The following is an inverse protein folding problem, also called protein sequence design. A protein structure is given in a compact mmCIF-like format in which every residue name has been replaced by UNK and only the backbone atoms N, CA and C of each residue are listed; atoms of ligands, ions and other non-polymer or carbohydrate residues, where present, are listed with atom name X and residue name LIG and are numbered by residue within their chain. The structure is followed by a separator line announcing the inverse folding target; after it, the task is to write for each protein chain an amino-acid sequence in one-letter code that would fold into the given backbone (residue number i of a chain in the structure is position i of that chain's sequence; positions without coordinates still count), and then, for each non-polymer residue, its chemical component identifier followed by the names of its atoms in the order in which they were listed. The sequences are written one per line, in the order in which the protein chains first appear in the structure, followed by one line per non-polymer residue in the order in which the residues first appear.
data_IF_289886089284
#
_entry.id   IF_289886089284
#
_cell.length_a   1.000
_cell.length_b   1.000
_cell.length_c   1.000
_cell.angle_alpha   90.00
_cell.angle_beta   90.00
_cell.angle_gamma   90.00
#
_symmetry.space_group_name_H-M   'P 1'
#
loop_
_entity.id
_entity.type
_entity.pdbx_description
1 polymer ?
#
# COMPACT_ATOMS: atom_id res chain seq x y z
N UNK A 1 2.51 25.01 -48.92
CA UNK A 1 1.80 24.99 -47.34
C UNK A 1 2.40 23.90 -46.98
N UNK A 2 3.07 23.78 -45.95
CA UNK A 2 3.84 22.77 -45.32
C UNK A 2 3.55 23.01 -43.73
N UNK A 3 3.04 21.70 -43.46
CA UNK A 3 2.28 21.01 -42.10
C UNK A 3 3.62 20.77 -41.00
N UNK A 4 3.57 21.92 -39.87
CA UNK A 4 4.51 21.40 -38.41
C UNK A 4 4.64 20.36 -37.77
N UNK A 5 5.84 19.77 -37.60
CA UNK A 5 5.71 18.21 -37.07
C UNK A 5 5.47 18.67 -35.46
N UNK A 6 4.90 18.20 -35.10
CA UNK A 6 4.97 18.17 -33.40
C UNK A 6 5.09 16.95 -32.61
N UNK A 7 6.43 17.55 -32.09
CA UNK A 7 7.04 16.60 -30.93
C UNK A 7 6.50 16.23 -30.25
N UNK A 8 6.18 14.69 -29.67
CA UNK A 8 5.81 13.97 -28.72
C UNK A 8 6.73 13.78 -26.94
N UNK A 9 6.44 14.00 -26.00
CA UNK A 9 6.56 14.05 -24.75
C UNK A 9 7.24 12.44 -24.76
N UNK A 10 8.80 12.12 -24.50
CA UNK A 10 9.51 11.70 -23.62
C UNK A 10 8.81 11.44 -22.27
N UNK A 11 8.17 9.58 -21.98
CA UNK A 11 7.99 9.07 -20.88
C UNK A 11 9.02 8.89 -19.78
N UNK A 12 8.98 9.32 -19.16
CA UNK A 12 10.09 8.38 -17.53
C UNK A 12 9.76 7.50 -17.32
N UNK A 13 10.58 6.20 -17.99
CA UNK A 13 10.10 5.08 -16.65
C UNK A 13 11.49 5.22 -15.66
N UNK A 14 10.53 5.33 -14.60
CA UNK A 14 12.21 4.85 -13.39
C UNK A 14 11.69 3.30 -13.16
N UNK A 15 12.83 2.75 -13.59
CA UNK A 15 13.32 0.97 -13.22
C UNK A 15 13.30 1.04 -11.65
N UNK A 16 12.87 1.09 -11.00
CA UNK A 16 13.71 0.48 -9.67
C UNK A 16 14.47 -0.71 -9.80
N UNK A 17 16.09 -0.88 -9.58
CA UNK A 17 16.46 -1.77 -9.28
C UNK A 17 16.85 -2.94 -7.93
N UNK A 18 16.34 -4.78 -8.16
CA UNK A 18 15.84 -5.12 -7.38
C UNK A 18 16.94 -5.95 -6.46
N UNK A 19 17.19 -6.01 -5.54
CA UNK A 19 18.32 -6.52 -4.98
C UNK A 19 18.24 -8.18 -4.82
N UNK A 20 19.50 -8.72 -5.38
CA UNK A 20 19.20 -10.13 -5.45
C UNK A 20 19.73 -10.45 -4.30
N UNK A 21 19.34 -11.08 -3.39
CA UNK A 21 19.39 -12.03 -1.65
C UNK A 21 19.79 -13.82 -2.21
N UNK A 22 20.92 -13.92 -2.35
CA UNK A 22 21.41 -15.41 -2.33
C UNK A 22 21.19 -15.92 -1.26
N UNK A 23 20.62 -17.42 -1.09
CA UNK A 23 20.71 -18.36 0.06
C UNK A 23 21.56 -19.08 0.24
N UNK A 24 22.28 -18.75 1.63
CA UNK A 24 23.41 -19.86 1.16
C UNK A 24 23.22 -20.40 3.29
N UNK A 25 23.07 -21.52 3.55
CA UNK A 25 23.83 -22.40 4.56
C UNK A 25 23.57 -22.07 6.23
N UNK A 26 22.96 -22.91 6.88
CA UNK A 26 22.77 -22.63 8.63
C UNK A 26 24.13 -23.33 8.66
N UNK A 27 24.97 -22.76 9.70
CA UNK A 27 25.09 -23.37 11.34
C UNK A 27 24.21 -23.40 12.28
N UNK A 28 24.56 -23.89 13.40
CA UNK A 28 23.96 -23.92 14.69
C UNK A 28 24.92 -22.59 16.20
N UNK A 29 24.05 -22.14 16.61
CA UNK A 29 24.96 -21.91 17.95
C UNK A 29 25.57 -20.45 18.18
N UNK A 30 24.98 -19.45 18.71
CA UNK A 30 25.54 -18.23 20.07
C UNK A 30 24.47 -17.75 20.31
N UNK A 31 24.97 -17.14 21.65
CA UNK A 31 24.26 -16.23 22.59
C UNK A 31 24.64 -14.66 22.27
N UNK A 32 24.09 -13.35 22.29
CA UNK A 32 24.18 -12.47 22.76
C UNK A 32 23.96 -11.10 22.09
N UNK A 33 22.94 -10.14 22.30
CA UNK A 33 23.54 -8.66 22.50
C UNK A 33 22.70 -8.04 21.18
N UNK A 34 22.01 -6.53 21.48
CA UNK A 34 21.47 -5.66 20.66
C UNK A 34 21.97 -4.75 19.77
N UNK A 35 22.12 -4.81 18.49
CA UNK A 35 22.90 -3.91 17.95
C UNK A 35 21.94 -2.66 17.67
N UNK A 36 23.08 -1.73 17.32
CA UNK A 36 22.62 0.37 17.17
C UNK A 36 22.22 0.19 15.60
N UNK A 37 21.47 1.01 15.51
CA UNK A 37 21.12 2.45 14.87
C UNK A 37 22.01 2.44 13.87
N UNK A 38 21.22 2.28 12.08
CA UNK A 38 21.97 2.87 11.18
C UNK A 38 21.30 4.30 10.78
N UNK A 39 21.80 5.35 10.97
CA UNK A 39 20.99 6.55 10.34
C UNK A 39 21.84 5.97 8.58
N UNK A 40 20.37 5.94 7.82
CA UNK A 40 20.80 6.02 6.14
C UNK A 40 21.13 7.28 5.50
N UNK A 41 22.12 7.44 5.24
CA UNK A 41 22.16 9.05 5.01
C UNK A 41 21.84 8.89 3.73
N UNK A 42 20.85 10.05 3.18
CA UNK A 42 20.50 9.80 1.07
C UNK A 42 21.37 11.03 0.90
N UNK A 43 22.96 10.76 0.02
CA UNK A 43 23.55 11.31 -0.73
C UNK A 43 22.58 12.26 -1.68
N UNK A 44 22.11 13.25 -1.74
CA UNK A 44 21.11 13.37 -3.21
C UNK A 44 22.40 14.09 -4.39
N UNK A 45 22.61 12.92 -5.10
CA UNK A 45 23.26 13.16 -6.37
C UNK A 45 22.57 14.05 -7.72
N UNK A 46 22.78 15.55 -7.50
CA UNK A 46 22.52 16.14 -8.56
C UNK A 46 23.21 15.81 -10.09
N UNK A 47 23.01 15.11 -10.64
CA UNK A 47 22.97 14.92 -12.13
C UNK A 47 22.72 15.57 -13.32
N UNK A 48 23.62 16.89 -13.20
CA UNK A 48 23.31 17.99 -14.20
C UNK A 48 25.29 18.14 -14.94
N UNK A 49 24.48 17.19 -15.58
CA UNK A 49 26.23 17.07 -16.57
C UNK A 49 26.65 15.67 -17.32
N UNK A 50 25.62 14.95 -18.03
CA UNK A 50 26.31 14.30 -18.79
C UNK A 50 25.52 14.23 -20.10
N UNK A 51 25.32 14.88 -21.07
CA UNK A 51 25.16 14.89 -22.59
C UNK A 51 25.36 15.77 -23.17
N UNK A 52 26.80 15.52 -23.96
CA UNK A 52 27.16 16.16 -25.18
C UNK A 52 28.65 15.59 -25.87
N UNK A 53 28.13 14.45 -26.62
CA UNK A 53 28.73 13.04 -27.09
C UNK A 53 27.91 13.36 -29.04
N UNK A 54 28.62 13.57 -29.71
CA UNK A 54 27.72 13.32 -30.64
C UNK A 54 29.15 13.15 -31.80
N UNK A 55 29.09 11.81 -31.89
CA UNK A 55 30.58 11.74 -33.02
C UNK A 55 29.77 11.92 -34.33
N UNK A 56 30.86 13.65 -34.37
CA UNK A 56 30.59 13.90 -36.15
C UNK A 56 31.67 14.90 -36.03
N UNK A 57 33.13 14.96 -36.36
CA UNK A 57 34.15 15.69 -36.03
C UNK A 57 33.96 17.30 -37.11
N UNK A 58 33.06 18.34 -36.69
CA UNK A 58 33.00 19.38 -37.07
C UNK A 58 32.90 20.19 -35.67
N UNK A 59 34.10 21.19 -35.22
CA UNK A 59 34.17 21.90 -34.02
C UNK A 59 32.81 22.85 -34.25
N UNK A 60 31.89 22.99 -33.72
CA UNK A 60 31.10 24.52 -33.04
C UNK A 60 31.45 25.10 -32.44
N UNK A 61 31.60 26.57 -32.37
CA UNK A 61 32.14 27.49 -31.13
C UNK A 61 30.25 28.06 -31.03
N UNK A 62 29.90 28.12 -29.98
CA UNK A 62 29.02 28.93 -29.43
C UNK A 62 28.18 28.22 -28.51
N UNK A 63 28.32 28.01 -27.20
CA UNK A 63 27.50 28.33 -25.86
C UNK A 63 28.41 29.04 -25.08
N UNK A 64 28.90 29.80 -25.24
CA UNK A 64 29.35 31.23 -24.45
C UNK A 64 27.84 31.67 -23.86
N UNK A 65 27.71 32.47 -22.95
CA UNK A 65 26.59 33.02 -22.03
C UNK A 65 25.45 32.31 -21.56
N UNK A 66 25.41 31.90 -19.89
CA UNK A 66 24.67 33.07 -19.59
C UNK A 66 25.43 33.13 -18.03
N UNK A 67 26.32 33.52 -17.44
CA UNK A 67 26.40 33.41 -16.04
C UNK A 67 26.00 34.91 -15.51
N UNK A 68 25.01 34.85 -14.89
CA UNK A 68 23.83 36.27 -14.48
C UNK A 68 24.72 36.51 -13.59
N UNK A 69 25.26 37.70 -13.27
CA UNK A 69 25.84 38.21 -11.66
C UNK A 69 24.97 38.47 -10.94
N UNK A 70 25.08 38.05 -9.47
CA UNK A 70 25.09 38.14 -8.71
C UNK A 70 23.91 39.48 -8.55
N UNK A 71 22.98 40.41 -8.39
CA UNK A 71 22.47 41.68 -8.33
C UNK A 71 22.79 41.43 -6.00
N UNK A 72 23.35 42.11 -6.05
CA UNK A 72 23.21 42.45 -3.87
C UNK A 72 22.25 43.93 -3.77
N UNK A 73 21.12 43.32 -4.22
CA UNK A 73 21.08 45.03 -3.53
C UNK A 73 19.17 44.71 -2.75
N UNK A 74 19.19 43.11 -2.45
CA UNK A 74 17.69 43.59 -1.61
C UNK A 74 18.03 42.56 -0.28
N UNK A 75 19.21 42.76 0.18
CA UNK A 75 19.77 42.26 1.42
C UNK A 75 19.57 43.56 2.63
N UNK A 76 18.53 43.51 2.90
CA UNK A 76 17.35 44.33 4.06
C UNK A 76 16.52 44.73 4.41
N UNK A 77 15.32 43.88 3.92
CA UNK A 77 14.07 43.71 4.22
C UNK A 77 13.97 41.73 4.93
N UNK A 78 14.79 41.16 4.21
CA UNK A 78 14.68 39.35 4.56
C UNK A 78 14.87 39.40 5.97
N UNK A 79 15.50 40.21 7.09
CA UNK A 79 15.60 40.27 8.49
C UNK A 79 14.36 40.27 9.51
N UNK A 80 13.38 40.52 9.08
CA UNK A 80 12.66 40.75 10.08
C UNK A 80 11.44 40.19 9.95
N UNK A 81 11.00 39.15 9.19
CA UNK A 81 10.05 38.32 8.94
C UNK A 81 10.68 36.64 9.75
N UNK A 82 11.68 36.70 9.95
CA UNK A 82 11.80 35.28 10.55
C UNK A 82 11.79 35.24 11.84
N UNK A 83 11.51 35.88 13.13
CA UNK A 83 10.88 36.24 14.74
C UNK A 83 9.26 36.09 14.86
N UNK A 84 8.72 36.08 13.87
CA UNK A 84 7.08 36.09 14.27
C UNK A 84 6.21 34.86 13.88
N UNK A 85 7.63 34.02 12.76
CA UNK A 85 6.91 32.96 11.71
C UNK A 85 7.22 31.43 13.09
N UNK A 86 6.81 31.56 13.94
CA UNK A 86 6.44 30.39 15.15
C UNK A 86 4.64 30.25 14.79
N UNK A 87 4.62 29.78 13.33
CA UNK A 87 3.64 29.01 13.19
C UNK A 87 3.61 27.81 13.85
N UNK A 88 2.09 28.24 15.22
CA UNK A 88 1.06 27.04 16.02
C UNK A 88 1.49 26.04 14.49
N UNK A 89 1.75 25.28 14.52
CA UNK A 89 2.26 23.71 14.18
C UNK A 89 1.19 22.94 14.93
N UNK A 90 -0.09 23.39 14.72
CA UNK A 90 -0.97 22.13 15.47
C UNK A 90 -0.81 20.48 15.15
N UNK A 91 -0.30 19.83 16.26
CA UNK A 91 0.15 18.81 15.29
C UNK A 91 -1.02 18.00 15.61
N UNK A 92 -1.45 17.97 14.74
CA UNK A 92 -2.58 16.55 14.60
C UNK A 92 -2.44 15.42 14.63
N UNK A 93 -2.52 15.05 16.07
CA UNK A 93 -2.52 13.62 16.29
C UNK A 93 -2.85 12.88 15.23
N UNK A 94 -2.30 12.13 14.18
CA UNK A 94 -2.50 11.08 13.63
C UNK A 94 -2.56 10.32 14.95
N UNK A 95 -4.21 9.42 14.54
CA UNK A 95 -4.33 8.15 15.36
C UNK A 95 -3.61 6.90 14.56
N UNK A 96 -3.09 6.32 15.25
CA UNK A 96 -2.54 4.97 15.14
C UNK A 96 -3.74 4.15 15.04
N UNK A 97 -4.11 3.61 13.60
CA UNK A 97 -4.88 2.49 13.44
C UNK A 97 -4.56 1.07 14.08
N UNK A 98 -5.32 0.45 14.87
CA UNK A 98 -5.20 -0.65 15.33
C UNK A 98 -5.52 -1.39 14.54
N UNK A 99 -5.47 -2.78 13.82
CA UNK A 99 -6.04 -4.25 13.34
C UNK A 99 -5.99 -5.26 13.72
N UNK A 100 -6.95 -6.04 13.08
CA UNK A 100 -6.66 -7.45 13.65
C UNK A 100 -7.01 -8.45 12.55
N UNK A 101 -5.97 -8.97 12.34
CA UNK A 101 -6.19 -10.43 11.16
C UNK A 101 -6.47 -11.82 11.40
N UNK A 102 -7.07 -12.14 10.59
CA UNK A 102 -7.65 -13.87 10.56
C UNK A 102 -7.74 -14.53 9.44
N UNK A 103 -6.91 -15.67 9.31
CA UNK A 103 -6.98 -16.70 8.02
C UNK A 103 -7.38 -17.97 8.10
N UNK A 104 -8.39 -18.27 6.85
CA UNK A 104 -9.08 -19.49 7.02
C UNK A 104 -8.97 -20.36 6.01
N UNK A 105 -9.03 -21.15 6.16
CA UNK A 105 -9.65 -22.50 4.62
C UNK A 105 -10.96 -22.31 4.57
N UNK A 106 -11.95 -22.17 3.63
CA UNK A 106 -13.16 -22.42 3.29
C UNK A 106 -13.74 -24.07 3.35
N UNK A 107 -14.84 -24.23 3.78
CA UNK A 107 -14.88 -25.28 3.74
C UNK A 107 -15.76 -26.51 1.95
N UNK A 108 -15.56 -27.49 2.16
CA UNK A 108 -15.47 -27.85 0.53
C UNK A 108 -16.36 -27.29 -0.27
N UNK A 109 -16.18 -26.97 -1.42
CA UNK A 109 -17.36 -26.16 -2.66
C UNK A 109 -17.29 -27.83 -3.36
N UNK A 110 -18.27 -28.55 -3.35
CA UNK A 110 -18.88 -30.24 -3.91
C UNK A 110 -19.89 -30.04 -5.20
N UNK A 111 -20.34 -28.49 -5.23
CA UNK A 111 -21.60 -28.13 -6.23
C UNK A 111 -21.07 -26.74 -6.59
N UNK A 112 -21.62 -26.82 -8.04
CA UNK A 112 -21.72 -25.44 -8.65
C UNK A 112 -23.08 -24.48 -8.65
N UNK A 113 -22.71 -23.36 -7.96
CA UNK A 113 -23.85 -22.39 -7.91
C UNK A 113 -24.43 -22.40 -6.13
N UNK A 114 -23.74 -22.91 -5.60
CA UNK A 114 -23.76 -23.24 -4.12
C UNK A 114 -22.78 -22.39 -3.43
N UNK A 115 -23.39 -21.65 -2.42
CA UNK A 115 -22.64 -20.43 -1.77
C UNK A 115 -21.85 -21.15 -0.01
N UNK A 116 -20.40 -21.42 -0.43
CA UNK A 116 -20.24 -21.75 1.20
C UNK A 116 -19.15 -20.66 1.79
N UNK A 117 -20.11 -20.12 3.10
CA UNK A 117 -19.62 -19.15 4.03
C UNK A 117 -18.42 -19.56 4.60
N UNK A 118 -17.52 -18.14 5.41
CA UNK A 118 -16.20 -18.42 6.28
C UNK A 118 -16.50 -17.42 6.94
N UNK A 119 -16.45 -17.77 8.38
CA UNK A 119 -16.63 -16.38 9.04
C UNK A 119 -15.04 -15.98 9.44
N UNK A 120 -15.33 -15.02 9.82
CA UNK A 120 -13.66 -13.90 10.56
C UNK A 120 -14.09 -13.33 11.32
N UNK A 121 -13.69 -13.22 12.57
CA UNK A 121 -14.02 -12.82 13.59
C UNK A 121 -12.43 -12.23 14.85
N UNK A 122 -12.59 -10.53 14.89
CA UNK A 122 -11.42 -10.35 15.97
C UNK A 122 -11.47 -11.13 16.88
N UNK A 123 -12.28 -12.16 17.59
CA UNK A 123 -12.15 -13.12 18.63
C UNK A 123 -11.76 -14.19 18.45
N UNK A 124 -12.25 -14.77 17.06
CA UNK A 124 -10.99 -16.02 16.73
C UNK A 124 -9.69 -15.31 16.26
N UNK A 125 -9.32 -14.55 16.05
CA UNK A 125 -7.89 -13.83 15.77
C UNK A 125 -7.44 -13.37 17.25
N UNK A 126 -8.24 -13.90 18.61
CA UNK A 126 -7.63 -13.16 19.83
C UNK A 126 -7.78 -12.18 20.45
N UNK A 127 -8.47 -11.35 19.63
CA UNK A 127 -8.10 -9.42 19.74
C UNK A 127 -9.56 -9.17 20.24
N UNK A 128 -9.72 -8.68 21.38
CA UNK A 128 -10.50 -8.02 22.14
C UNK A 128 -10.72 -6.31 21.62
N UNK A 129 -11.97 -5.68 21.09
CA UNK A 129 -12.06 -4.49 20.13
C UNK A 129 -12.52 -3.71 21.24
N UNK A 130 -11.69 -2.39 21.58
CA UNK A 130 -12.34 -1.60 22.10
C UNK A 130 -13.99 -1.14 22.15
N UNK A 131 -15.10 -1.06 22.68
CA UNK A 131 -16.26 -0.48 22.39
C UNK A 131 -15.98 0.80 21.87
N UNK A 132 -17.07 1.01 20.66
CA UNK A 132 -17.19 2.19 20.35
C UNK A 132 -15.98 2.96 19.36
N UNK A 133 -15.10 1.44 18.80
CA UNK A 133 -14.43 1.88 17.64
C UNK A 133 -14.92 1.79 16.48
N UNK A 134 -14.01 2.15 15.17
CA UNK A 134 -14.69 2.35 14.13
C UNK A 134 -13.48 1.66 12.88
N UNK A 135 -14.04 0.41 12.07
CA UNK A 135 -13.41 0.32 10.97
C UNK A 135 -13.09 1.69 10.05
N UNK A 136 -11.77 1.67 9.41
CA UNK A 136 -11.11 2.53 8.76
C UNK A 136 -10.77 2.18 6.96
N UNK A 137 -10.72 0.64 7.56
CA UNK A 137 -10.13 -0.01 6.13
C UNK A 137 -10.41 -1.85 6.47
N UNK A 138 -10.74 -2.43 5.15
CA UNK A 138 -10.41 -4.09 5.31
C UNK A 138 -9.88 -4.52 4.11
N UNK A 139 -8.92 -5.59 3.87
CA UNK A 139 -8.00 -5.88 3.17
C UNK A 139 -8.54 -7.63 3.05
N UNK A 140 -8.57 -8.03 2.05
CA UNK A 140 -9.02 -9.50 1.59
C UNK A 140 -7.92 -9.78 0.72
N UNK A 141 -7.27 -11.04 1.25
CA UNK A 141 -6.00 -12.00 0.26
C UNK A 141 -6.71 -13.34 0.11
N UNK A 142 -7.11 -13.38 -1.05
CA UNK A 142 -7.11 -15.12 -1.39
C UNK A 142 -6.23 -15.65 -1.84
N UNK A 143 -5.47 -16.78 -1.53
CA UNK A 143 -4.32 -17.41 -1.28
C UNK A 143 -4.96 -19.00 -1.98
N UNK A 144 -3.81 -19.44 -2.82
CA UNK A 144 -4.40 -21.11 -3.59
C UNK A 144 -4.15 -20.65 -4.90
N UNK A 145 -3.85 -21.44 -5.57
CA UNK A 145 -4.48 -21.72 -6.93
C UNK A 145 -5.24 -22.45 -7.14
N UNK A 146 -6.68 -21.83 -8.06
CA UNK A 146 -7.63 -22.77 -8.42
C UNK A 146 -7.95 -22.77 -9.71
N UNK A 147 -7.64 -23.56 -10.90
CA UNK A 147 -8.35 -23.51 -12.19
C UNK A 147 -9.49 -22.76 -12.05
N UNK A 148 -10.77 -22.93 -11.15
CA UNK A 148 -11.73 -22.77 -11.52
C UNK A 148 -11.68 -21.31 -11.01
N UNK A 149 -13.05 -20.78 -11.86
CA UNK A 149 -13.01 -19.07 -11.30
C UNK A 149 -14.58 -19.36 -10.13
N UNK A 150 -14.02 -18.45 -9.23
CA UNK A 150 -14.67 -18.65 -8.13
C UNK A 150 -15.07 -16.80 -7.77
N UNK A 151 -16.27 -17.14 -7.64
CA UNK A 151 -16.72 -15.63 -7.48
C UNK A 151 -17.41 -15.78 -5.72
N UNK A 152 -16.90 -14.81 -5.12
CA UNK A 152 -16.44 -14.08 -3.96
C UNK A 152 -17.04 -12.76 -3.25
N UNK A 153 -17.74 -12.90 -2.11
CA UNK A 153 -18.47 -12.11 -1.65
C UNK A 153 -17.76 -11.80 -0.52
N UNK A 154 -17.31 -10.02 0.04
CA UNK A 154 -17.35 -10.08 1.60
C UNK A 154 -18.47 -9.65 2.26
N UNK A 155 -18.85 -10.40 3.23
CA UNK A 155 -20.10 -9.65 4.14
C UNK A 155 -19.76 -9.03 4.85
N UNK A 156 -20.14 -7.84 5.87
CA UNK A 156 -19.92 -7.72 7.18
C UNK A 156 -21.09 -7.76 7.88
N UNK A 157 -21.65 -8.89 8.97
CA UNK A 157 -22.59 -9.20 9.97
C UNK A 157 -23.71 -9.26 8.97
N UNK A 158 -23.54 -10.27 7.71
CA UNK A 158 -24.72 -10.62 7.30
C UNK A 158 -25.27 -10.12 6.17
N UNK A 159 -24.70 -8.75 5.93
CA UNK A 159 -25.78 -7.85 5.46
C UNK A 159 -25.06 -6.50 4.76
N UNK A 160 -24.15 -5.94 4.68
CA UNK A 160 -23.42 -5.00 3.95
C UNK A 160 -22.36 -6.02 3.17
N UNK A 161 -22.68 -6.26 1.76
CA UNK A 161 -21.41 -6.93 1.25
C UNK A 161 -21.31 -6.35 0.29
N UNK A 162 -19.81 -6.58 -0.30
CA UNK A 162 -18.93 -6.34 -1.69
C UNK A 162 -18.48 -7.43 -1.79
N UNK A 163 -18.15 -7.11 -3.31
CA UNK A 163 -17.36 -7.99 -4.41
C UNK A 163 -16.00 -8.11 -4.48
N UNK A 164 -15.67 -9.31 -4.25
CA UNK A 164 -13.63 -9.42 -4.14
C UNK A 164 -13.75 -9.80 -5.82
N UNK A 165 -12.88 -9.00 -6.26
CA UNK A 165 -12.89 -8.68 -7.77
C UNK A 165 -10.88 -9.48 -7.67
N UNK A 166 -10.18 -9.03 -6.71
CA UNK A 166 -8.72 -9.78 -7.05
C UNK A 166 -8.50 -10.73 -6.07
N UNK A 167 -7.86 -11.63 -6.20
CA UNK A 167 -6.83 -12.28 -5.72
C UNK A 167 -6.95 -11.49 -3.97
N UNK A 168 -6.36 -10.37 -4.23
CA UNK A 168 -5.68 -9.30 -3.25
C UNK A 168 -7.10 -8.15 -3.41
N UNK A 169 -7.50 -7.77 -2.51
CA UNK A 169 -8.41 -6.58 -2.23
C UNK A 169 -8.35 -5.69 -1.39
N UNK A 170 -8.41 -4.31 -1.14
CA UNK A 170 -8.60 -3.56 -0.42
C UNK A 170 -9.57 -2.60 -0.39
N UNK A 171 -10.18 -1.85 0.49
CA UNK A 171 -11.57 -1.90 0.58
C UNK A 171 -12.44 -0.74 1.77
N UNK A 172 -12.50 0.46 1.35
CA UNK A 172 -13.24 1.26 2.79
C UNK A 172 -14.48 0.75 2.93
N UNK A 173 -15.25 0.18 1.68
CA UNK A 173 -16.97 0.06 2.04
C UNK A 173 -17.26 -0.14 3.07
N UNK A 174 -16.69 -0.29 4.50
CA UNK A 174 -16.85 -0.72 5.81
C UNK A 174 -16.69 0.25 6.35
N UNK A 175 -15.82 1.13 6.37
CA UNK A 175 -15.47 2.43 7.05
C UNK A 175 -16.73 2.87 7.67
N UNK A 176 -16.54 2.90 9.27
CA UNK A 176 -17.23 4.01 9.98
C UNK A 176 -18.00 2.51 10.70
N UNK A 177 -18.18 1.00 10.22
CA UNK A 177 -18.83 0.03 11.12
C UNK A 177 -18.07 -0.16 12.05
N UNK A 178 -18.88 -0.74 12.85
CA UNK A 178 -18.00 -1.95 13.89
C UNK A 178 -17.44 -3.13 13.76
N UNK A 179 -16.08 -2.98 13.96
CA UNK A 179 -14.83 -4.19 14.42
C UNK A 179 -14.89 -4.97 14.78
N UNK A 180 -16.12 -4.94 16.39
CA UNK A 180 -16.12 -6.11 16.62
C UNK A 180 -16.99 -7.16 16.04
N UNK A 181 -17.93 -6.32 15.20
CA UNK A 181 -19.28 -7.76 14.14
C UNK A 181 -18.12 -8.79 13.10
N UNK A 182 -18.45 -9.84 12.92
CA UNK A 182 -17.60 -11.08 12.02
C UNK A 182 -17.59 -10.33 10.49
N UNK A 183 -16.60 -10.72 9.85
CA UNK A 183 -17.21 -10.69 8.23
C UNK A 183 -17.16 -12.28 7.79
N UNK A 184 -18.12 -12.31 7.17
CA UNK A 184 -18.21 -13.63 5.84
C UNK A 184 -17.47 -13.26 4.95
N UNK A 185 -16.70 -14.60 4.40
CA UNK A 185 -16.28 -14.85 2.87
C UNK A 185 -17.53 -15.57 2.63
N UNK A 186 -18.41 -15.23 1.23
CA UNK A 186 -19.13 -16.29 0.38
C UNK A 186 -18.31 -16.72 -0.60
N UNK A 187 -18.50 -17.82 -1.10
CA UNK A 187 -17.50 -18.21 -1.92
C UNK A 187 -18.62 -18.87 -2.85
N UNK A 188 -18.41 -18.77 -4.06
CA UNK A 188 -19.34 -20.12 -5.13
C UNK A 188 -19.27 -20.20 -6.15
N UNK A 189 -18.87 -21.13 -7.25
CA UNK A 189 -18.07 -21.54 -8.41
C UNK A 189 -19.37 -21.36 -9.62
N UNK A 190 -19.54 -20.58 -10.31
CA UNK A 190 -20.66 -20.42 -11.54
C UNK A 190 -20.66 -21.62 -12.38
N UNK A 191 -22.21 -21.88 -13.03
CA UNK A 191 -22.82 -22.66 -13.48
C UNK A 191 -23.15 -23.96 -12.90
N UNK A 192 -23.85 -25.09 -13.17
CA UNK A 192 -24.73 -26.66 -12.85
C UNK A 192 -23.95 -27.75 -12.46
N UNK A 193 -24.45 -28.50 -11.77
CA UNK A 193 -23.78 -29.68 -11.41
C UNK A 193 -22.69 -29.80 -10.06
N UNK A 194 -22.46 -31.36 -10.02
CA UNK A 194 -21.71 -31.41 -9.00
C UNK A 194 -20.17 -30.99 -9.46
N UNK A 195 -18.95 -31.01 -8.89
CA UNK A 195 -17.67 -30.68 -8.80
C UNK A 195 -16.88 -32.15 -8.54
N UNK A 196 -15.86 -32.69 -9.52
CA UNK A 196 -15.47 -33.50 -9.22
C UNK A 196 -14.09 -33.89 -8.30
N UNK A 197 -13.89 -33.10 -8.12
CA UNK A 197 -12.60 -32.29 -7.33
C UNK A 197 -13.03 -31.08 -6.26
N UNK A 198 -13.67 -31.39 -5.16
CA UNK A 198 -13.70 -30.27 -4.49
C UNK A 198 -12.81 -29.15 -4.21
N UNK A 199 -13.27 -28.04 -4.20
CA UNK A 199 -12.21 -26.97 -4.25
C UNK A 199 -12.22 -26.33 -2.99
N UNK A 200 -11.06 -26.25 -2.47
CA UNK A 200 -11.13 -25.17 -0.97
C UNK A 200 -9.83 -24.16 -1.02
N UNK A 201 -10.68 -22.82 -0.70
CA UNK A 201 -10.09 -21.58 -1.04
C UNK A 201 -9.50 -20.61 0.07
N UNK A 202 -8.39 -21.05 0.37
CA UNK A 202 -7.83 -20.48 1.56
C UNK A 202 -8.02 -19.07 1.64
N UNK A 203 -8.67 -18.12 2.67
CA UNK A 203 -8.41 -16.50 2.31
C UNK A 203 -7.92 -16.24 3.72
N UNK A 204 -7.14 -14.64 3.97
CA UNK A 204 -6.90 -13.75 4.80
C UNK A 204 -7.91 -12.70 4.95
N UNK A 205 -8.54 -11.90 5.76
CA UNK A 205 -9.18 -10.69 6.02
C UNK A 205 -8.46 -10.30 7.15
N UNK A 206 -7.88 -8.93 7.07
CA UNK A 206 -7.46 -8.10 7.98
C UNK A 206 -8.41 -6.37 8.07
N UNK A 207 -8.37 -6.18 9.13
CA UNK A 207 -9.19 -5.09 9.54
C UNK A 207 -8.51 -4.02 10.08
N UNK A 208 -8.75 -2.87 9.87
CA UNK A 208 -8.06 -2.03 10.68
C UNK A 208 -9.31 -1.01 10.79
N UNK A 209 -9.22 -0.15 12.46
CA UNK A 209 -9.63 0.17 13.23
C UNK A 209 -9.54 1.06 14.04
N UNK A 210 -10.01 2.03 14.01
CA UNK A 210 -9.59 3.74 14.85
C UNK A 210 -10.33 3.14 16.36
N UNK A 211 -9.75 3.33 17.21
CA UNK A 211 -9.99 3.63 19.21
C UNK A 211 -11.33 4.38 19.11
N UNK A 212 -12.03 4.57 20.31
CA UNK A 212 -12.89 5.74 20.27
C UNK A 212 -11.60 6.92 21.19
N UNK A 213 -12.51 7.77 20.59
CA UNK A 213 -11.30 9.04 21.39
C UNK A 213 -12.01 9.18 23.04
N UNK A 214 -11.46 9.08 23.94
CA UNK A 214 -11.07 8.59 25.21
C UNK A 214 -11.68 10.60 25.74
N UNK A 215 -13.12 10.58 26.59
CA UNK A 215 -12.84 11.57 27.12
C UNK A 215 -12.22 12.79 27.15
N UNK A 216 -11.50 14.21 26.85
CA UNK A 216 -10.52 14.82 27.40
C UNK A 216 -11.61 14.77 29.04
N UNK A 217 -10.83 14.35 30.11
CA UNK A 217 -11.29 15.32 31.66
C UNK A 217 -10.61 16.57 31.90
#
# INVERSE_FOLDING_TARGET
MSTPRTCLPCLWHCSAAQPSSASAGLPSGATMAPNTTALSSVMMSCSCCNRCYSGTGIPRPLCARSCCPMNISRLAIALCLLILGSTTQARAQARADLSWHDTRTSSAIHRKSYEVPTDYSPRSAGVDIPPGSTITRVAVNLTGQSAAQINTRLCWNGSQCVTVTAAHMNTDAFAGLDPSRPFTLWHSVPGRGPIINPIYVPASVTVWYQPPIPPVR
#
